data_IF_037922569256
#
_entry.id   IF_037922569256
#
_cell.length_a   1.000
_cell.length_b   1.000
_cell.length_c   1.000
_cell.angle_alpha   90.00
_cell.angle_beta   90.00
_cell.angle_gamma   90.00
#
_symmetry.space_group_name_H-M   'P 1'
#
loop_
_entity.id
_entity.type
_entity.pdbx_description
1 polymer ?
#
# COMPACT_ATOMS: atom_id res chain seq x y z
N UNK A 1 -8.15 21.94 -24.18
CA UNK A 1 -8.93 20.78 -24.39
C UNK A 1 -9.50 20.44 -23.50
N UNK A 2 -10.96 20.53 -23.96
CA UNK A 2 -11.72 19.51 -22.69
C UNK A 2 -11.54 17.73 -22.50
N UNK A 3 -11.54 17.39 -21.46
CA UNK A 3 -11.99 16.46 -21.12
C UNK A 3 -12.66 15.27 -22.09
N UNK A 4 -12.29 14.61 -22.75
CA UNK A 4 -12.94 13.40 -23.65
C UNK A 4 -13.95 12.78 -22.74
N UNK A 5 -15.51 12.84 -22.66
CA UNK A 5 -16.17 11.66 -21.92
C UNK A 5 -16.46 10.73 -22.78
N UNK A 6 -16.41 9.44 -22.09
CA UNK A 6 -17.10 8.52 -22.24
C UNK A 6 -18.62 8.77 -22.82
N UNK A 7 -19.03 8.40 -24.00
CA UNK A 7 -20.31 8.70 -24.46
C UNK A 7 -21.40 7.24 -23.80
N UNK A 8 -22.61 7.37 -23.63
CA UNK A 8 -23.31 6.08 -23.67
C UNK A 8 -23.94 5.71 -25.37
N UNK A 9 -24.11 4.32 -25.49
CA UNK A 9 -24.37 3.90 -26.47
C UNK A 9 -25.56 3.01 -26.26
N UNK A 10 -26.04 2.72 -26.90
CA UNK A 10 -27.64 1.94 -27.26
C UNK A 10 -27.07 0.30 -27.64
N UNK A 11 -25.78 0.16 -28.29
CA UNK A 11 -25.40 -1.16 -28.40
C UNK A 11 -24.07 -1.28 -28.12
N UNK A 12 -23.48 -2.41 -27.63
CA UNK A 12 -22.43 -2.64 -27.37
C UNK A 12 -21.16 -2.81 -28.75
N UNK A 13 -21.67 -3.10 -29.58
CA UNK A 13 -21.00 -2.72 -31.10
C UNK A 13 -20.74 -1.21 -31.26
N UNK A 14 -21.45 -0.54 -31.07
CA UNK A 14 -21.10 1.15 -31.31
C UNK A 14 -20.03 1.54 -30.13
N UNK A 15 -19.96 0.98 -28.84
CA UNK A 15 -19.35 1.55 -27.58
C UNK A 15 -18.21 0.44 -27.93
N UNK A 16 -17.52 -0.62 -28.81
CA UNK A 16 -16.79 -1.35 -28.97
C UNK A 16 -15.84 -0.52 -29.86
N UNK A 17 -16.69 -0.01 -30.86
CA UNK A 17 -16.12 1.26 -31.73
C UNK A 17 -15.44 2.33 -31.77
N UNK A 18 -16.32 2.94 -30.71
CA UNK A 18 -15.93 4.22 -30.04
C UNK A 18 -15.14 4.26 -29.29
N UNK A 19 -14.63 2.79 -28.53
CA UNK A 19 -13.67 3.11 -27.52
C UNK A 19 -12.56 2.72 -28.34
N UNK A 20 -12.65 2.14 -29.03
CA UNK A 20 -11.17 1.67 -30.65
C UNK A 20 -10.79 2.85 -31.04
N UNK A 21 -11.57 3.42 -31.46
CA UNK A 21 -11.24 4.58 -32.43
C UNK A 21 -10.85 5.90 -31.58
N UNK A 22 -11.24 5.56 -30.20
CA UNK A 22 -10.80 6.90 -29.41
C UNK A 22 -9.77 6.55 -28.24
N UNK A 23 -9.22 5.42 -28.08
CA UNK A 23 -8.11 4.36 -27.74
C UNK A 23 -6.63 5.70 -27.25
N UNK A 24 -6.18 5.96 -28.35
CA UNK A 24 -5.21 7.20 -28.23
C UNK A 24 -5.43 8.39 -27.55
N UNK A 25 -6.97 8.76 -27.76
CA UNK A 25 -6.77 9.68 -27.26
C UNK A 25 -7.19 10.00 -25.59
N UNK A 26 -8.10 8.89 -25.63
CA UNK A 26 -8.29 8.50 -23.43
C UNK A 26 -6.97 8.08 -23.03
N UNK A 27 -5.95 7.40 -23.07
CA UNK A 27 -4.75 6.84 -23.06
C UNK A 27 -4.14 8.87 -22.81
N UNK A 28 -4.01 9.29 -23.81
CA UNK A 28 -3.60 10.71 -23.51
C UNK A 28 -3.89 11.56 -22.99
N UNK A 29 -4.95 11.98 -22.29
CA UNK A 29 -5.41 11.89 -21.31
C UNK A 29 -5.37 11.76 -20.19
N UNK A 30 -5.49 10.15 -19.94
CA UNK A 30 -4.74 9.72 -18.93
C UNK A 30 -3.73 9.97 -18.60
N UNK A 31 -2.70 9.97 -19.14
CA UNK A 31 -1.78 10.46 -19.00
C UNK A 31 -1.23 11.77 -18.50
N UNK A 32 -2.52 13.02 -18.64
CA UNK A 32 -1.82 14.13 -18.92
C UNK A 32 -1.68 14.70 -17.29
N UNK A 33 -2.35 14.25 -16.87
CA UNK A 33 -2.92 14.86 -15.23
C UNK A 33 -1.96 13.34 -14.30
N UNK A 34 -1.60 13.97 -13.53
CA UNK A 34 -1.39 12.47 -12.23
C UNK A 34 -2.32 12.01 -11.82
N UNK A 35 -2.66 11.19 -10.81
CA UNK A 35 -3.54 10.50 -10.08
C UNK A 35 -3.51 10.42 -8.95
N UNK A 36 -4.68 11.25 -8.34
CA UNK A 36 -4.94 11.45 -7.53
C UNK A 36 -6.09 10.34 -6.76
N UNK A 37 -6.27 10.03 -5.28
CA UNK A 37 -7.40 9.55 -5.00
C UNK A 37 -8.95 9.85 -5.58
N UNK A 38 -9.60 9.30 -6.07
CA UNK A 38 -10.87 10.11 -6.29
C UNK A 38 -12.36 9.42 -5.37
N UNK A 39 -12.90 10.12 -4.50
CA UNK A 39 -14.01 9.52 -3.67
C UNK A 39 -15.05 8.29 -4.11
N UNK A 40 -14.83 7.77 -5.54
CA UNK A 40 -15.33 6.82 -5.84
C UNK A 40 -15.30 5.31 -5.97
N UNK A 41 -15.59 4.69 -4.61
CA UNK A 41 -15.25 3.20 -4.75
C UNK A 41 -16.12 2.67 -5.99
N UNK A 42 -16.10 1.52 -6.55
CA UNK A 42 -16.69 0.17 -7.06
C UNK A 42 -17.17 -0.12 -6.40
N UNK A 43 -18.06 0.28 -5.58
CA UNK A 43 -18.94 -0.64 -4.16
C UNK A 43 -17.58 -1.21 -3.04
N UNK A 44 -16.62 -1.58 -3.12
CA UNK A 44 -16.30 -1.88 -2.30
C UNK A 44 -15.48 -0.98 -0.94
N UNK A 45 -15.65 -1.00 0.06
CA UNK A 45 -14.95 -0.71 1.15
C UNK A 45 -13.90 -0.76 1.58
N UNK A 46 -13.15 0.25 1.33
CA UNK A 46 -11.39 -0.37 1.65
C UNK A 46 -11.04 -0.42 2.30
N UNK A 47 -11.69 -0.94 3.28
CA UNK A 47 -11.18 -0.99 4.69
C UNK A 47 -11.13 -3.06 4.74
N UNK A 48 -9.97 -3.60 5.33
CA UNK A 48 -10.60 -4.93 6.20
C UNK A 48 -11.14 -4.69 7.69
N UNK A 49 -12.33 -4.53 7.26
CA UNK A 49 -13.31 -4.68 8.57
C UNK A 49 -14.00 -5.71 8.93
N UNK A 50 -14.05 -6.14 9.81
CA UNK A 50 -15.00 -7.75 10.53
C UNK A 50 -16.39 -7.11 9.91
N UNK A 51 -17.26 -8.57 10.00
CA UNK A 51 -18.62 -7.82 9.61
C UNK A 51 -19.40 -6.81 11.08
N UNK A 52 -18.45 -6.34 11.85
CA UNK A 52 -19.16 -4.88 12.69
C UNK A 52 -18.22 -3.91 12.37
N UNK A 53 -17.91 -4.31 11.27
CA UNK A 53 -16.86 -2.96 10.83
C UNK A 53 -15.64 -1.95 11.63
N UNK A 54 -14.93 -3.53 12.48
CA UNK A 54 -13.88 -3.16 13.41
C UNK A 54 -12.94 -3.90 12.58
N UNK A 55 -11.59 -3.50 12.59
CA UNK A 55 -10.53 -3.45 11.90
C UNK A 55 -10.01 -4.63 12.35
N UNK A 56 -9.29 -6.07 11.45
CA UNK A 56 -9.02 -7.04 11.36
C UNK A 56 -7.40 -7.16 11.45
N UNK A 57 -7.24 -6.12 10.89
CA UNK A 57 -5.81 -6.06 11.19
C UNK A 57 -4.77 -4.58 11.58
N UNK A 58 -4.58 -4.12 12.62
CA UNK A 58 -3.35 -3.45 12.97
C UNK A 58 -3.50 -3.90 14.47
N UNK A 59 -2.04 -4.39 14.57
CA UNK A 59 -1.46 -4.57 15.83
C UNK A 59 -1.96 -3.03 17.23
N UNK A 60 -2.56 -3.97 18.48
CA UNK A 60 -3.05 -2.98 19.12
C UNK A 60 -3.26 -1.55 19.30
N UNK A 61 -4.25 -1.26 19.35
CA UNK A 61 -4.34 0.13 20.10
C UNK A 61 -3.31 0.26 20.93
N UNK A 62 -2.07 1.03 21.15
CA UNK A 62 -1.23 1.70 22.46
C UNK A 62 -2.33 2.04 23.58
N UNK A 63 -2.52 1.07 24.31
CA UNK A 63 -3.53 0.90 25.29
C UNK A 63 -2.97 1.49 26.67
N UNK A 64 -2.64 2.41 26.60
CA UNK A 64 -1.72 3.43 27.57
C UNK A 64 -0.44 3.86 26.57
N UNK A 65 -0.80 4.94 26.38
CA UNK A 65 -0.02 6.09 25.64
C UNK A 65 0.83 6.51 26.41
N UNK A 66 2.00 6.34 27.49
CA UNK A 66 3.36 6.60 27.34
C UNK A 66 4.41 6.83 26.41
N UNK A 67 3.87 7.66 25.66
CA UNK A 67 4.16 7.87 24.46
C UNK A 67 5.56 9.37 24.86
N UNK A 68 6.42 9.15 25.45
CA UNK A 68 6.74 10.31 25.96
C UNK A 68 7.86 10.88 25.09
N UNK A 69 8.28 10.43 23.86
CA UNK A 69 9.17 10.62 22.59
C UNK A 69 8.54 11.47 21.33
N UNK A 70 7.10 11.36 21.35
CA UNK A 70 6.59 12.11 20.34
C UNK A 70 6.76 11.52 18.86
N UNK A 71 7.20 10.44 18.79
CA UNK A 71 7.53 9.69 17.50
C UNK A 71 6.92 8.54 17.28
N UNK A 72 6.79 8.13 16.51
CA UNK A 72 5.87 6.54 16.10
C UNK A 72 6.96 6.18 14.36
N UNK A 73 6.90 4.70 14.46
CA UNK A 73 7.18 3.80 13.32
C UNK A 73 6.17 3.28 13.22
N UNK A 74 5.42 3.41 11.77
CA UNK A 74 4.22 3.41 10.76
C UNK A 74 4.78 2.72 9.65
N UNK A 75 4.48 1.66 9.70
CA UNK A 75 3.95 0.15 8.50
C UNK A 75 2.92 0.59 7.96
N UNK A 76 3.05 0.87 6.23
CA UNK A 76 1.52 1.48 5.74
C UNK A 76 1.60 1.01 4.32
N UNK A 77 0.68 0.03 3.95
CA UNK A 77 0.65 -0.26 2.37
C UNK A 77 0.08 1.00 1.52
N UNK A 78 1.33 1.53 0.40
CA UNK A 78 0.68 2.40 -0.34
C UNK A 78 -0.12 2.35 -1.12
N UNK A 79 0.18 0.87 -2.15
CA UNK A 79 -0.54 0.15 -3.28
C UNK A 79 -0.63 -1.11 -3.29
N UNK A 80 -1.53 -1.76 -3.84
CA UNK A 80 -1.34 -2.91 -3.47
C UNK A 80 -1.84 -2.98 -5.66
N UNK A 81 -1.15 -4.21 -5.94
CA UNK A 81 -1.76 -4.87 -7.08
C UNK A 81 -2.43 -5.84 -7.24
N UNK A 82 -2.93 -6.48 -8.83
CA UNK A 82 -3.75 -7.45 -9.01
C UNK A 82 -5.47 -6.84 -8.33
N UNK A 83 -5.42 -6.06 -8.09
CA UNK A 83 -6.58 -5.39 -7.84
C UNK A 83 -6.92 -4.43 -8.86
N UNK A 84 -7.95 -4.90 -9.38
CA UNK A 84 -9.26 -3.57 -10.22
C UNK A 84 -9.13 -2.69 -9.59
N UNK A 85 -9.27 -1.06 -9.86
CA UNK A 85 -9.42 0.00 -8.98
C UNK A 85 -10.14 1.11 -9.17
N UNK A 86 -10.92 2.25 -8.45
CA UNK A 86 -11.56 3.10 -9.21
C UNK A 86 -11.43 4.00 -10.40
N UNK A 87 -10.04 3.87 -10.78
CA UNK A 87 -9.90 4.32 -12.43
C UNK A 87 -9.86 3.13 -13.30
N UNK A 88 -10.21 2.01 -13.39
CA UNK A 88 -10.05 1.13 -13.95
C UNK A 88 -8.52 0.68 -14.08
N UNK A 89 -7.83 0.51 -13.61
CA UNK A 89 -6.24 0.24 -13.65
C UNK A 89 -6.22 -1.29 -12.89
N UNK A 90 -5.68 -1.84 -13.49
CA UNK A 90 -4.99 -3.42 -12.97
C UNK A 90 -3.55 -3.21 -12.50
N UNK A 91 -2.89 -2.30 -11.48
CA UNK A 91 -1.86 -2.51 -11.36
C UNK A 91 -1.07 -3.83 -10.93
N UNK A 92 0.31 -4.06 -11.89
CA UNK A 92 0.50 -5.98 -11.99
C UNK A 92 1.94 -5.85 -10.98
N UNK A 93 2.22 -6.93 -10.18
CA UNK A 93 3.55 -6.99 -9.83
C UNK A 93 5.18 -6.46 -10.79
N UNK A 94 6.50 -6.24 -9.88
CA UNK A 94 6.86 -5.05 -10.57
C UNK A 94 6.77 -3.93 -10.94
N UNK A 95 5.41 -3.02 -10.90
CA UNK A 95 5.14 -1.99 -11.63
C UNK A 95 6.13 -0.60 -10.77
N UNK A 96 6.54 -0.85 -9.25
CA UNK A 96 6.96 -0.06 -9.08
C UNK A 96 8.92 -0.30 -8.71
N UNK A 97 9.64 -1.24 -9.41
CA UNK A 97 10.39 -1.47 -9.14
C UNK A 97 11.44 -0.77 -9.95
N UNK A 98 11.30 0.25 -11.01
CA UNK A 98 12.13 1.57 -11.33
C UNK A 98 12.37 2.67 -10.05
N UNK A 99 11.24 2.85 -10.26
CA UNK A 99 10.88 4.22 -8.79
C UNK A 99 11.43 3.97 -8.07
N UNK A 100 11.98 2.81 -7.05
CA UNK A 100 11.64 2.23 -5.62
C UNK A 100 13.63 2.48 -6.05
N UNK A 101 14.48 1.78 -7.40
CA UNK A 101 15.86 2.01 -7.89
C UNK A 101 16.47 3.24 -7.67
N UNK A 102 15.53 4.75 -8.60
CA UNK A 102 16.11 5.21 -8.81
C UNK A 102 15.77 6.32 -7.71
N UNK A 103 14.23 6.45 -7.01
CA UNK A 103 13.86 7.56 -5.86
C UNK A 103 14.70 7.58 -4.97
N UNK A 104 15.63 8.68 -4.45
CA UNK A 104 15.91 9.12 -3.01
C UNK A 104 15.40 9.38 -1.87
N UNK A 105 13.81 10.21 -2.39
CA UNK A 105 13.42 11.16 -1.81
C UNK A 105 12.10 10.73 -1.90
N UNK A 106 11.30 10.56 -0.94
CA UNK A 106 9.69 10.37 -1.06
C UNK A 106 8.80 10.90 0.05
N UNK A 107 8.12 11.18 -0.06
CA UNK A 107 7.34 11.70 1.86
C UNK A 107 5.98 11.17 1.38
N UNK A 108 5.52 10.88 2.87
CA UNK A 108 4.18 10.50 3.47
C UNK A 108 3.30 11.34 3.76
N UNK A 109 2.61 12.15 3.06
CA UNK A 109 1.58 13.25 3.24
C UNK A 109 0.31 13.03 3.55
N UNK A 110 -0.75 14.39 3.72
CA UNK A 110 -1.59 14.40 4.29
C UNK A 110 -2.56 14.44 2.92
N UNK A 111 -3.29 13.62 2.36
CA UNK A 111 -4.37 13.73 1.67
C UNK A 111 -3.53 14.64 0.37
N UNK A 112 -2.56 13.93 -0.81
CA UNK A 112 -1.76 14.67 -1.56
C UNK A 112 -0.93 15.99 -1.66
N UNK A 113 -1.41 15.98 -0.02
CA UNK A 113 -0.74 17.80 0.49
C UNK A 113 0.21 17.78 0.31
N UNK A 114 1.37 17.93 -0.74
CA UNK A 114 2.82 18.35 -0.87
C UNK A 114 3.09 19.58 -0.44
N UNK A 115 2.69 20.60 0.59
CA UNK A 115 3.09 21.47 1.15
C UNK A 115 3.65 20.94 2.19
N UNK A 116 4.38 21.75 2.79
CA UNK A 116 5.27 22.08 4.55
C UNK A 116 4.05 21.34 5.45
N UNK A 117 2.96 21.80 5.53
CA UNK A 117 1.83 21.61 6.34
C UNK A 117 1.10 19.81 6.03
N UNK A 118 1.34 19.75 5.31
CA UNK A 118 1.13 18.21 4.52
C UNK A 118 2.12 17.54 4.38
N UNK A 119 2.65 17.75 4.72
CA UNK A 119 4.41 16.32 4.86
C UNK A 119 3.78 16.27 6.14
N UNK A 120 3.98 14.39 6.70
CA UNK A 120 3.62 13.54 8.06
C UNK A 120 5.21 13.31 8.36
N UNK A 121 5.67 12.85 6.64
CA UNK A 121 7.14 12.40 6.93
C UNK A 121 8.15 12.27 6.02
N UNK A 122 9.40 12.52 5.67
CA UNK A 122 10.40 12.21 4.77
C UNK A 122 11.24 11.64 5.70
N UNK A 123 11.14 10.56 6.33
CA UNK A 123 11.90 9.61 6.66
C UNK A 123 11.36 7.99 6.61
N UNK A 124 11.46 7.60 5.71
CA UNK A 124 10.96 6.69 5.03
C UNK A 124 11.85 5.76 4.10
N UNK A 125 11.78 4.37 4.59
CA UNK A 125 12.13 3.76 3.54
C UNK A 125 10.63 2.54 2.83
N UNK A 126 10.98 3.31 1.61
CA UNK A 126 9.76 2.38 0.38
C UNK A 126 10.36 1.27 0.05
N UNK A 127 9.83 -0.04 -0.14
CA UNK A 127 9.90 -0.87 -0.91
C UNK A 127 8.58 -2.13 -1.43
N UNK A 128 9.10 -2.97 -2.12
CA UNK A 128 7.59 -4.06 -2.30
C UNK A 128 8.15 -5.23 -1.35
N UNK A 129 6.67 -6.04 -0.92
CA UNK A 129 6.45 -6.38 -0.54
C UNK A 129 5.43 -7.70 -0.94
N UNK A 130 5.73 -9.39 -1.17
CA UNK A 130 4.58 -9.75 -1.34
C UNK A 130 3.41 -10.34 -0.36
N UNK A 131 2.62 -9.93 -0.51
CA UNK A 131 1.63 -10.46 1.05
C UNK A 131 0.16 -11.25 0.47
N UNK A 132 -0.16 -12.19 1.25
CA UNK A 132 -1.46 -12.76 0.60
C UNK A 132 -2.77 -11.57 1.42
N UNK A 133 -4.22 -11.74 0.39
CA UNK A 133 -5.11 -10.85 0.66
C UNK A 133 -5.48 -10.83 1.78
N UNK A 134 -5.44 -12.21 2.54
CA UNK A 134 -6.00 -12.74 3.54
C UNK A 134 -5.19 -11.69 5.03
N UNK A 135 -3.48 -11.76 4.24
CA UNK A 135 -2.91 -11.28 5.48
C UNK A 135 -3.22 -9.79 5.36
N UNK A 136 -4.02 -9.24 4.84
CA UNK A 136 -4.18 -7.88 4.65
C UNK A 136 -5.43 -7.42 5.03
N UNK A 137 -6.18 -8.53 5.49
CA UNK A 137 -7.61 -8.74 6.02
C UNK A 137 -8.86 -8.59 4.53
N UNK A 138 -8.50 -9.23 3.69
CA UNK A 138 -9.16 -9.21 2.73
C UNK A 138 -9.78 -10.37 2.23
N UNK A 139 -10.67 -11.11 1.73
CA UNK A 139 -11.22 -12.30 1.41
C UNK A 139 -10.91 -12.52 -0.45
N UNK A 140 -10.05 -11.97 -0.69
CA UNK A 140 -9.77 -12.95 -1.72
C UNK A 140 -8.49 -13.19 -2.25
N UNK A 141 -8.73 -14.20 -3.10
CA UNK A 141 -7.78 -15.52 -3.37
C UNK A 141 -6.35 -14.80 -3.48
N UNK A 142 -5.30 -15.73 -3.02
CA UNK A 142 -3.86 -15.43 -3.89
C UNK A 142 -3.24 -14.73 -3.21
N UNK A 143 -2.04 -13.77 -4.06
CA UNK A 143 -1.04 -12.64 -3.13
C UNK A 143 -1.21 -11.74 -3.71
N UNK A 144 -0.97 -10.55 -3.81
CA UNK A 144 -0.34 -9.17 -4.19
C UNK A 144 1.23 -8.64 -3.92
N UNK A 145 1.39 -7.89 -4.42
CA UNK A 145 2.83 -7.11 -4.17
C UNK A 145 2.49 -5.82 -3.69
N UNK A 146 2.63 -5.55 -2.27
CA UNK A 146 2.52 -4.09 -1.57
C UNK A 146 3.63 -3.40 -1.82
N UNK A 147 2.92 -2.19 -2.24
CA UNK A 147 4.23 -1.11 -2.12
C UNK A 147 4.16 -0.40 -0.65
N UNK A 148 5.09 -0.70 0.03
CA UNK A 148 4.89 -0.52 1.36
C UNK A 148 5.90 0.50 1.34
N UNK A 149 5.60 1.52 2.76
CA UNK A 149 6.43 2.72 3.85
C UNK A 149 6.27 1.93 4.92
N UNK A 150 7.93 2.28 5.52
CA UNK A 150 7.75 1.98 6.91
C UNK A 150 8.45 3.74 7.10
N UNK A 151 7.84 4.54 7.75
CA UNK A 151 7.63 5.83 7.67
C UNK A 151 7.86 6.06 9.56
N UNK A 152 8.75 6.96 9.75
CA UNK A 152 8.88 7.44 10.67
C UNK A 152 8.39 9.15 11.14
N UNK A 153 7.39 9.06 11.95
CA UNK A 153 6.12 9.95 12.30
C UNK A 153 6.51 10.91 13.45
N UNK A 154 7.17 12.16 13.50
CA UNK A 154 7.56 13.08 14.92
C UNK A 154 5.88 13.66 14.78
N UNK A 155 5.66 14.11 16.20
CA UNK A 155 4.60 14.80 16.64
C UNK A 155 4.96 16.44 16.43
N UNK A 156 6.36 16.85 16.54
CA UNK A 156 6.12 18.25 16.58
C UNK A 156 6.49 18.45 15.05
N UNK A 157 6.32 17.95 13.20
CA UNK A 157 7.06 17.88 12.34
C UNK A 157 5.04 18.17 11.63
N UNK A 158 4.27 17.15 12.48
CA UNK A 158 2.68 16.85 12.38
C UNK A 158 1.87 16.46 13.27
N UNK A 159 1.34 17.23 14.25
CA UNK A 159 0.98 16.79 15.69
C UNK A 159 -0.43 16.15 15.28
N UNK A 160 -0.97 16.69 13.81
CA UNK A 160 -2.74 16.53 13.95
C UNK A 160 -2.52 15.01 12.92
N UNK A 161 -1.51 14.69 12.61
CA UNK A 161 -1.68 13.25 11.68
C UNK A 161 -0.98 12.14 13.10
N UNK A 162 0.25 12.90 13.67
CA UNK A 162 0.57 11.81 14.38
C UNK A 162 -0.65 11.58 15.16
N UNK A 163 -1.35 12.06 15.66
CA UNK A 163 -2.32 11.81 16.44
C UNK A 163 -4.04 11.01 16.00
N UNK A 164 -3.85 11.07 14.70
CA UNK A 164 -4.26 9.95 13.54
C UNK A 164 -4.38 8.97 13.75
N UNK A 165 -2.77 9.10 13.16
CA UNK A 165 -2.20 7.32 12.98
C UNK A 165 -1.97 6.98 14.87
N UNK A 166 -2.19 7.53 15.73
CA UNK A 166 -1.93 6.82 17.04
C UNK A 166 -2.94 6.56 17.06
N UNK A 167 -4.60 7.31 16.87
CA UNK A 167 -5.68 6.66 17.29
C UNK A 167 -6.45 5.55 16.23
N UNK A 168 -5.39 4.85 15.20
CA UNK A 168 -6.35 4.28 14.52
C UNK A 168 -7.04 4.72 13.78
N UNK A 169 -6.94 6.00 13.32
CA UNK A 169 -7.77 6.89 12.14
C UNK A 169 -7.59 6.65 11.02
N UNK A 170 -6.45 6.68 10.54
CA UNK A 170 -5.63 6.88 9.44
C UNK A 170 -5.51 5.35 9.17
N UNK A 171 -6.63 4.74 7.96
CA UNK A 171 -6.48 3.67 7.66
C UNK A 171 -6.24 3.03 6.06
N UNK A 172 -6.56 4.05 4.96
CA UNK A 172 -6.40 3.83 3.74
C UNK A 172 -5.72 5.00 3.57
N UNK A 173 -4.27 4.38 2.16
CA UNK A 173 -3.25 5.04 1.70
C UNK A 173 -3.27 5.30 0.21
N UNK A 174 -2.50 6.14 -0.62
CA UNK A 174 -2.76 6.14 -2.22
C UNK A 174 -1.57 6.69 -2.59
N UNK A 175 -0.82 6.32 -3.83
CA UNK A 175 0.22 6.84 -4.41
C UNK A 175 -0.15 7.85 -5.04
N UNK A 176 0.78 8.99 -5.40
CA UNK A 176 0.92 9.43 -6.40
C UNK A 176 1.63 9.33 -7.78
N UNK A 177 1.02 9.16 -9.12
CA UNK A 177 2.02 8.50 -9.95
C UNK A 177 1.60 8.55 -11.16
N UNK A 178 2.96 8.26 -12.21
CA UNK A 178 2.76 8.74 -13.68
C UNK A 178 2.98 7.98 -13.90
N UNK A 179 1.98 7.18 -15.45
CA UNK A 179 2.03 6.13 -15.97
C UNK A 179 3.38 5.94 -16.83
N UNK A 180 3.96 4.99 -17.18
CA UNK A 180 5.00 4.32 -18.02
C UNK A 180 4.37 3.50 -18.82
N UNK A 181 4.38 2.24 -18.91
CA UNK A 181 3.62 1.58 -19.53
C UNK A 181 2.68 0.87 -19.29
N UNK A 182 1.27 1.05 -20.02
CA UNK A 182 0.03 0.15 -19.75
C UNK A 182 -0.68 -0.19 -21.27
N UNK A 183 -1.46 -1.60 -20.82
CA UNK A 183 -1.82 -1.80 -22.02
C UNK A 183 -3.88 -1.54 -22.09
N UNK A 184 -4.59 -1.23 -22.99
CA UNK A 184 -5.70 -0.93 -22.87
C UNK A 184 -6.32 -2.78 -23.13
N UNK A 185 -7.13 -3.11 -22.28
CA UNK A 185 -7.75 -4.62 -22.22
C UNK A 185 -8.98 -3.55 -22.54
N UNK A 186 -9.77 -4.91 -23.54
CA UNK A 186 -11.49 -4.89 -23.61
C UNK A 186 -11.75 -6.00 -24.12
N UNK A 187 -12.81 -7.13 -23.63
CA UNK A 187 -13.60 -7.98 -24.21
C UNK A 187 -14.24 -7.23 -25.22
N UNK A 188 -13.88 -7.65 -26.68
CA UNK A 188 -14.80 -7.35 -28.34
C UNK A 188 -14.35 -8.60 -28.63
N UNK A 189 -15.99 -8.77 -29.64
CA UNK A 189 -15.67 -9.52 -30.99
C UNK A 189 -14.98 -8.68 -32.00
N UNK A 190 -14.87 -6.82 -32.31
CA UNK A 190 -14.64 -6.32 -32.67
C UNK A 190 -13.10 -6.60 -33.23
N UNK A 191 -13.44 -7.01 -34.58
CA UNK A 191 -12.20 -7.32 -35.96
C UNK A 191 -10.64 -6.04 -35.61
N UNK A 192 -11.17 -5.14 -35.15
CA UNK A 192 -10.10 -3.92 -35.09
C UNK A 192 -9.45 -3.56 -33.64
N UNK A 193 -9.97 -4.38 -32.76
CA UNK A 193 -9.86 -4.85 -31.52
C UNK A 193 -9.59 -6.25 -31.15
N UNK A 194 -8.59 -7.07 -31.86
CA UNK A 194 -8.32 -7.94 -31.72
C UNK A 194 -6.98 -8.12 -30.49
N UNK A 195 -6.15 -7.08 -30.60
CA UNK A 195 -5.03 -6.83 -29.48
C UNK A 195 -6.05 -6.28 -28.24
N UNK A 196 -6.95 -5.65 -28.09
CA UNK A 196 -7.11 -5.69 -26.89
C UNK A 196 -8.05 -6.61 -26.00
N UNK A 197 -8.52 -7.47 -27.01
CA UNK A 197 -9.12 -8.93 -26.18
C UNK A 197 -7.26 -9.86 -25.98
N UNK A 198 -6.50 -9.59 -26.71
CA UNK A 198 -5.78 -10.44 -26.17
C UNK A 198 -4.75 -9.71 -25.06
N UNK A 199 -4.94 -8.51 -24.70
CA UNK A 199 -5.01 -8.03 -23.84
C UNK A 199 -5.37 -8.32 -22.06
N UNK A 200 -7.03 -8.39 -22.59
CA UNK A 200 -7.75 -9.06 -21.81
C UNK A 200 -7.97 -10.11 -21.36
N UNK A 201 -7.75 -11.35 -22.16
CA UNK A 201 -7.37 -13.04 -21.84
C UNK A 201 -6.59 -12.89 -20.99
N UNK A 202 -5.09 -12.21 -21.62
CA UNK A 202 -3.76 -12.14 -20.56
C UNK A 202 -3.84 -11.49 -19.12
N UNK A 203 -4.44 -10.43 -19.16
CA UNK A 203 -4.91 -9.80 -17.44
C UNK A 203 -5.62 -9.74 -16.88
N UNK A 204 -7.06 -10.00 -17.50
CA UNK A 204 -8.04 -10.17 -16.77
C UNK A 204 -8.30 -11.43 -15.78
N UNK A 205 -7.57 -12.29 -15.94
CA UNK A 205 -6.99 -13.71 -15.15
C UNK A 205 -6.43 -13.24 -13.59
N UNK A 206 -5.91 -11.72 -14.20
CA UNK A 206 -4.78 -11.37 -13.29
C UNK A 206 -5.48 -11.10 -11.86
N UNK A 207 -6.82 -10.59 -11.85
CA UNK A 207 -7.88 -9.76 -11.68
C UNK A 207 -8.42 -9.98 -9.91
N UNK A 208 -8.10 -10.13 -8.63
CA UNK A 208 -8.40 -10.77 -7.63
C UNK A 208 -10.06 -10.11 -7.10
N UNK A 209 -10.26 -9.01 -7.51
CA UNK A 209 -11.67 -8.81 -7.51
C UNK A 209 -12.49 -8.97 -8.16
N UNK A 210 -12.62 -10.43 -8.83
CA UNK A 210 -13.19 -10.64 -9.99
C UNK A 210 -14.23 -10.31 -10.36
N UNK A 211 -15.26 -9.73 -9.16
CA UNK A 211 -16.78 -9.31 -9.70
C UNK A 211 -17.02 -7.99 -10.16
N UNK A 212 -15.87 -7.44 -10.40
CA UNK A 212 -15.48 -6.01 -10.42
C UNK A 212 -15.42 -6.37 -12.45
N UNK A 213 -15.03 -7.18 -12.81
CA UNK A 213 -15.04 -7.82 -14.78
C UNK A 213 -16.21 -7.50 -15.14
N UNK A 214 -17.46 -8.18 -13.92
CA UNK A 214 -18.87 -8.47 -14.78
C UNK A 214 -19.72 -6.84 -14.69
N UNK A 215 -18.87 -5.99 -13.84
CA UNK A 215 -19.47 -4.69 -14.05
C UNK A 215 -18.79 -3.82 -15.50
N UNK A 216 -17.88 -3.97 -16.01
CA UNK A 216 -16.91 -3.31 -16.80
C UNK A 216 -16.64 -4.32 -18.03
N UNK A 217 -16.55 -3.51 -19.23
CA UNK A 217 -16.13 -4.44 -20.58
C UNK A 217 -14.93 -3.81 -21.07
N UNK A 218 -13.89 -2.83 -20.02
CA UNK A 218 -12.47 -2.69 -20.45
C UNK A 218 -12.20 -2.21 -19.09
N UNK A 219 -10.51 -2.27 -19.06
CA UNK A 219 -9.46 -1.72 -18.48
C UNK A 219 -8.13 -1.48 -18.94
N UNK A 220 -7.10 -0.70 -18.13
CA UNK A 220 -5.53 -0.49 -18.34
C UNK A 220 -4.91 -1.71 -16.96
N UNK A 221 -4.37 -2.55 -17.95
CA UNK A 221 -2.87 -2.82 -17.22
C UNK A 221 -2.14 -2.03 -17.38
N UNK A 222 -1.73 -2.08 -15.87
CA UNK A 222 -0.34 -0.74 -15.73
C UNK A 222 0.29 -1.84 -15.07
N UNK A 223 1.71 -1.92 -16.10
CA UNK A 223 2.73 -2.45 -15.94
C UNK A 223 4.75 -2.05 -15.34
N UNK A 224 4.33 -0.66 -15.72
CA UNK A 224 5.04 0.06 -14.90
C UNK A 224 5.01 1.66 -14.66
N UNK A 225 4.86 2.15 -13.78
CA UNK A 225 4.48 3.46 -12.95
C UNK A 225 5.70 4.14 -12.56
N UNK A 226 5.95 5.33 -12.52
CA UNK A 226 6.51 6.33 -11.53
C UNK A 226 5.75 6.83 -10.44
N UNK A 227 6.08 6.38 -9.03
CA UNK A 227 5.90 7.34 -7.79
C UNK A 227 6.35 8.61 -8.18
N UNK A 228 5.64 9.25 -8.30
CA UNK A 228 5.42 11.06 -8.08
C UNK A 228 5.67 11.46 -6.50
N UNK A 229 7.04 11.52 -6.33
CA UNK A 229 7.07 11.80 -5.00
C UNK A 229 6.97 11.75 -3.68
N UNK A 230 5.33 11.16 -3.54
CA UNK A 230 4.50 10.88 -2.44
C UNK A 230 4.02 9.47 -2.13
N UNK A 231 3.56 8.80 -1.18
CA UNK A 231 2.66 8.09 -0.66
C UNK A 231 1.43 9.35 0.35
N UNK A 232 0.47 9.15 0.08
CA UNK A 232 -0.33 9.71 1.01
C UNK A 232 -1.43 9.20 2.14
N UNK A 233 -1.80 9.34 3.49
CA UNK A 233 -2.97 8.86 3.87
C UNK A 233 -3.90 9.42 3.57
N UNK A 234 -4.86 9.30 3.54
CA UNK A 234 -6.63 9.27 2.75
C UNK A 234 -7.50 8.77 3.63
N UNK A 235 -8.36 9.48 3.18
CA UNK A 235 -9.87 8.98 3.58
C UNK A 235 -10.12 7.41 2.86
N UNK A 236 -10.50 8.00 1.83
CA UNK A 236 -10.55 6.67 0.99
C UNK A 236 -9.18 7.07 -0.40
N UNK A 237 -8.70 5.60 -0.93
CA UNK A 237 -7.57 5.72 -2.43
C UNK A 237 -8.66 5.08 -2.96
N UNK A 238 -7.69 5.25 -3.82
CA UNK A 238 -8.51 4.72 -5.30
C UNK A 238 -8.37 3.02 -5.57
N UNK A 239 -7.05 2.42 -4.81
CA UNK A 239 -7.02 1.23 -4.12
C UNK A 239 -7.56 0.87 -2.87
N UNK A 240 -8.02 0.01 -3.60
CA UNK A 240 -8.88 -0.52 -1.79
C UNK A 240 -8.23 -0.91 -0.87
N UNK A 241 -7.00 -1.92 -1.17
CA UNK A 241 -6.10 -2.44 -0.52
C UNK A 241 -4.76 -1.90 -0.13
N UNK A 242 -4.93 -0.61 0.63
CA UNK A 242 -4.22 0.48 1.37
C UNK A 242 -3.54 0.43 2.70
N UNK A 243 -4.10 -0.73 3.51
CA UNK A 243 -4.45 -0.41 5.33
C UNK A 243 -2.59 0.09 5.90
N UNK A 244 -3.37 0.57 7.20
CA UNK A 244 -2.22 0.89 8.03
C UNK A 244 -1.73 -0.67 8.65
N UNK A 245 -1.05 -1.44 8.23
CA UNK A 245 0.05 -2.46 9.26
C UNK A 245 -0.33 -2.78 10.91
N UNK A 246 1.08 -1.26 10.69
CA UNK A 246 1.41 -1.44 12.03
C UNK A 246 1.81 0.26 12.93
N UNK A 247 2.12 0.46 14.13
CA UNK A 247 2.03 1.49 14.74
C UNK A 247 2.30 1.25 16.08
N UNK A 248 3.77 1.49 15.94
CA UNK A 248 4.43 1.23 17.11
C UNK A 248 5.27 3.10 17.86
N UNK A 249 5.31 3.04 19.24
CA UNK A 249 6.01 4.12 19.78
C UNK A 249 7.31 3.86 19.56
N UNK A 250 8.34 4.60 19.52
CA UNK A 250 9.89 4.90 19.89
C UNK A 250 10.14 4.18 21.35
N UNK A 251 10.82 3.75 22.11
CA UNK A 251 11.13 3.67 22.91
C UNK A 251 12.48 4.10 22.70
N UNK A 252 13.10 5.21 22.96
CA UNK A 252 14.62 5.51 23.11
C UNK A 252 15.38 4.36 24.37
N UNK A 253 15.70 3.11 24.12
CA UNK A 253 16.66 2.47 25.39
C UNK A 253 16.18 0.84 24.82
N UNK A 254 17.25 0.20 24.64
CA UNK A 254 18.42 0.22 24.79
C UNK A 254 18.98 -0.09 23.28
N UNK A 255 20.46 0.08 23.30
CA UNK A 255 21.36 -0.36 22.55
C UNK A 255 21.26 -2.08 22.66
N UNK A 256 21.35 -2.90 21.71
CA UNK A 256 21.37 -4.60 21.51
C UNK A 256 23.25 -4.69 21.90
N UNK A 257 22.96 -4.71 23.44
CA UNK A 257 24.43 -4.99 23.86
C UNK A 257 24.70 -6.57 23.33
N UNK A 258 25.07 -6.79 22.12
CA UNK A 258 26.00 -7.86 21.81
C UNK A 258 27.08 -8.29 22.32
N UNK A 259 26.64 -8.73 23.40
CA UNK A 259 27.97 -9.92 24.40
C UNK A 259 27.64 -10.72 24.84
N UNK A 260 27.94 -11.67 23.96
CA UNK A 260 27.79 -13.18 24.31
C UNK A 260 28.77 -12.98 25.68
N UNK A 261 28.54 -13.50 26.91
CA UNK A 261 29.84 -14.22 27.78
C UNK A 261 28.59 -15.32 28.58
N UNK A 262 29.61 -16.68 28.03
CA UNK A 262 28.73 -17.81 28.72
C UNK A 262 30.04 -18.36 29.73
N UNK A 263 29.81 -18.16 30.77
CA UNK A 263 30.24 -18.39 32.20
C UNK A 263 29.53 -18.94 32.86
N UNK A 264 28.83 -20.06 33.45
CA UNK A 264 28.30 -20.76 34.71
C UNK A 264 29.69 -20.68 35.46
N UNK A 265 29.26 -20.40 36.68
CA UNK A 265 30.17 -20.39 38.07
C UNK A 265 28.71 -21.51 39.01
N UNK A 266 29.44 -22.24 39.14
CA UNK A 266 28.80 -23.54 39.89
C UNK A 266 28.39 -23.10 41.53
N UNK A 267 26.79 -23.33 42.01
CA UNK A 267 26.86 -23.36 43.03
C UNK A 267 27.46 -23.72 44.03
N UNK A 268 28.08 -22.79 45.50
CA UNK A 268 28.84 -23.17 46.56
C UNK A 268 27.79 -23.32 47.78
N UNK A 269 27.30 -24.15 48.14
CA UNK A 269 26.38 -24.81 49.18
C UNK A 269 27.15 -25.60 50.23
N UNK A 270 27.68 -25.12 51.59
CA UNK A 270 28.03 -25.48 52.65
C UNK A 270 28.83 -26.73 53.03
N UNK A 271 29.51 -27.05 54.30
CA UNK A 271 29.74 -25.77 55.73
C UNK A 271 31.50 -26.16 56.07
N UNK A 272 31.95 -25.50 56.63
CA UNK A 272 33.13 -25.66 57.60
C UNK A 272 33.21 -26.90 58.30
N UNK A 273 34.14 -27.19 58.48
CA UNK A 273 34.99 -28.04 59.65
C UNK A 273 36.22 -28.50 59.64
N UNK A 274 36.72 -27.81 60.83
CA UNK A 274 38.09 -27.63 61.46
C UNK A 274 39.58 -28.36 61.24
N UNK A 275 40.14 -28.64 60.82
CA UNK A 275 41.73 -29.08 61.21
C UNK A 275 42.42 -30.27 62.00
N UNK A 276 43.02 -31.00 61.37
CA UNK A 276 44.08 -31.75 62.17
C UNK A 276 45.07 -32.09 61.39
N UNK A 277 46.40 -31.55 61.48
CA UNK A 277 47.77 -32.09 61.11
C UNK A 277 47.99 -33.54 61.32
N UNK A 278 48.63 -34.32 60.76
CA UNK A 278 50.44 -34.82 60.71
C UNK A 278 50.44 -35.92 59.81
N UNK A 279 51.66 -35.41 59.38
CA UNK A 279 53.03 -36.45 59.19
C UNK A 279 53.09 -37.69 59.38
N UNK A 280 53.21 -38.29 57.95
CA UNK A 280 54.45 -38.61 57.95
C UNK A 280 54.51 -39.25 56.75
#
# INVERSE_FOLDING_TARGET
MGKLKIKKFSTKAESDKWLIDNQPLLKAQRRSVPKFTDGHDYGFTSFAVNERGERLKAEEIIDNPDIDNGTLKVKCVINATNILDSHRDLHLPGIWKKSLSEKKLIYLCQEHDLTFKGIISDEIKAYTETMSFKDLGFSFEGNTECLIFDAIIHKDRNEFMYNQYLKGYVRNHSVRMDYVKEYFCMETDNPDGVQFQENWNKYAPQVANKECLDTITWFYAVTEAKVRDEGSAVVKGSCSVTPTLEVTAENKGQAEDDSLDNKREPDDSTPKTEVKRRFI
#
